data_IF_844077447975
#
_entry.id   IF_844077447975
#
_cell.length_a   1.000
_cell.length_b   1.000
_cell.length_c   1.000
_cell.angle_alpha   90.00
_cell.angle_beta   90.00
_cell.angle_gamma   90.00
#
_symmetry.space_group_name_H-M   'P 1'
#
loop_
_entity.id
_entity.type
_entity.pdbx_description
1 polymer ?
#
# COMPACT_ATOMS: atom_id res chain seq x y z
N UNK A 1 -1.29 -17.07 -20.22
CA UNK A 1 -1.33 -16.04 -20.89
C UNK A 1 -2.64 -15.15 -21.07
N UNK A 2 -3.48 -16.33 -20.69
CA UNK A 2 -5.01 -15.42 -20.70
C UNK A 2 -4.97 -15.24 -18.99
N UNK A 3 -5.12 -16.27 -18.18
CA UNK A 3 -4.86 -15.62 -16.87
C UNK A 3 -4.26 -14.49 -16.39
N UNK A 4 -3.19 -14.15 -16.69
CA UNK A 4 -2.25 -12.74 -16.23
C UNK A 4 -2.97 -11.78 -16.74
N UNK A 5 -3.44 -11.80 -18.48
CA UNK A 5 -4.28 -10.53 -18.49
C UNK A 5 -5.70 -10.28 -17.80
N UNK A 6 -6.26 -11.59 -17.24
CA UNK A 6 -7.50 -11.53 -16.93
C UNK A 6 -6.87 -10.64 -15.29
N UNK A 7 -5.83 -11.07 -14.69
CA UNK A 7 -5.74 -10.25 -13.65
C UNK A 7 -5.41 -8.86 -13.75
N UNK A 8 -4.45 -8.40 -14.87
CA UNK A 8 -4.37 -7.16 -15.00
C UNK A 8 -5.67 -6.50 -14.99
N UNK A 9 -6.33 -6.73 -16.26
CA UNK A 9 -7.80 -6.35 -16.23
C UNK A 9 -8.62 -6.00 -15.15
N UNK A 10 -8.37 -6.62 -13.98
CA UNK A 10 -9.21 -6.70 -12.55
C UNK A 10 -8.28 -5.56 -12.11
N UNK A 11 -6.75 -5.89 -11.83
CA UNK A 11 -6.21 -4.66 -11.19
C UNK A 11 -6.66 -3.38 -11.63
N UNK A 12 -6.53 -3.01 -13.11
CA UNK A 12 -7.01 -2.03 -13.50
C UNK A 12 -8.61 -1.47 -13.33
N UNK A 13 -9.21 -2.63 -13.17
CA UNK A 13 -10.46 -1.85 -12.59
C UNK A 13 -11.31 -2.17 -11.19
N UNK A 14 -10.57 -2.93 -10.86
CA UNK A 14 -10.66 -2.48 -9.23
C UNK A 14 -9.78 -1.30 -8.84
N UNK A 15 -9.00 -0.60 -9.52
CA UNK A 15 -8.24 0.45 -8.89
C UNK A 15 -8.62 1.86 -9.97
N UNK A 16 -9.84 1.77 -10.86
CA UNK A 16 -10.39 3.07 -11.42
C UNK A 16 -11.54 2.60 -10.27
N UNK A 17 -12.26 1.65 -9.63
CA UNK A 17 -13.40 2.16 -8.54
C UNK A 17 -12.62 2.45 -7.36
N UNK A 18 -11.51 1.83 -6.62
CA UNK A 18 -11.07 2.52 -5.25
C UNK A 18 -10.23 3.32 -5.38
N UNK A 19 -9.93 4.04 -6.04
CA UNK A 19 -9.08 5.33 -6.37
C UNK A 19 -9.77 6.31 -6.00
N UNK A 20 -10.75 6.24 -7.46
CA UNK A 20 -12.04 7.48 -6.54
C UNK A 20 -11.88 7.37 -5.26
N UNK A 21 -13.03 6.06 -4.49
CA UNK A 21 -13.03 6.15 -3.47
C UNK A 21 -11.78 6.54 -2.57
N UNK A 22 -11.04 5.70 -2.35
CA UNK A 22 -9.66 6.27 -1.18
C UNK A 22 -9.95 7.80 -1.03
N UNK A 23 -9.52 8.52 -2.36
CA UNK A 23 -9.60 10.02 -2.64
C UNK A 23 -10.93 11.08 -2.19
N UNK A 24 -12.16 10.19 -2.22
CA UNK A 24 -13.07 11.03 -1.93
C UNK A 24 -13.59 11.23 -0.12
N UNK A 25 -13.11 9.87 0.04
CA UNK A 25 -13.21 9.49 1.62
C UNK A 25 -12.03 9.92 2.43
N UNK A 26 -10.67 10.29 1.80
CA UNK A 26 -9.62 11.18 2.31
C UNK A 26 -10.25 12.59 2.79
N UNK A 27 -11.15 13.03 2.39
CA UNK A 27 -11.28 14.07 3.26
C UNK A 27 -12.14 14.42 3.88
N UNK A 28 -13.19 12.97 4.24
CA UNK A 28 -13.47 12.94 5.62
C UNK A 28 -12.72 12.27 7.16
N UNK A 29 -12.07 11.38 6.43
CA UNK A 29 -10.75 11.13 7.35
C UNK A 29 -9.48 11.82 7.17
N UNK A 30 -8.63 12.75 7.77
CA UNK A 30 -7.73 13.37 7.22
C UNK A 30 -6.41 11.93 7.51
N UNK A 31 -6.69 11.87 8.97
CA UNK A 31 -5.50 10.89 9.43
C UNK A 31 -4.94 9.84 8.69
N UNK A 32 -5.72 9.30 7.11
CA UNK A 32 -5.45 8.40 6.43
C UNK A 32 -5.71 6.94 6.73
N UNK A 33 -6.15 6.80 7.94
CA UNK A 33 -6.80 5.44 8.42
C UNK A 33 -7.78 5.10 7.77
N UNK A 34 -9.01 5.01 6.95
CA UNK A 34 -10.07 4.97 6.38
C UNK A 34 -9.29 4.46 4.62
N UNK A 35 -8.66 5.52 4.19
CA UNK A 35 -8.39 5.23 2.83
C UNK A 35 -7.28 3.92 3.30
N UNK A 36 -6.41 3.38 4.39
CA UNK A 36 -5.51 2.39 3.57
C UNK A 36 -6.41 1.24 4.07
N UNK A 37 -7.65 1.02 5.10
CA UNK A 37 -8.50 0.02 4.89
C UNK A 37 -9.20 -0.22 3.47
N UNK A 38 -9.32 0.52 3.10
CA UNK A 38 -10.06 0.69 1.84
C UNK A 38 -8.66 0.42 0.77
N UNK A 39 -7.26 0.43 0.57
CA UNK A 39 -6.48 -0.33 0.34
C UNK A 39 -6.36 -1.53 0.65
N UNK A 40 -6.75 -1.94 1.69
CA UNK A 40 -6.75 -3.32 2.08
C UNK A 40 -7.54 -3.90 1.75
N UNK A 41 -8.46 -3.47 1.32
CA UNK A 41 -9.98 -4.25 0.53
C UNK A 41 -9.41 -4.30 -0.69
N UNK A 42 -9.21 -3.06 -1.24
CA UNK A 42 -8.68 -3.33 -3.16
C UNK A 42 -7.56 -4.69 -3.03
N UNK A 43 -6.38 -4.84 -2.10
CA UNK A 43 -5.40 -5.72 -2.33
C UNK A 43 -5.96 -7.08 -1.83
N UNK A 44 -7.41 -7.41 -1.52
CA UNK A 44 -7.45 -8.44 -0.75
C UNK A 44 -8.30 -9.12 -2.68
N UNK A 45 -9.18 -8.01 -2.97
CA UNK A 45 -9.45 -7.94 -4.08
C UNK A 45 -9.00 -8.42 -5.28
N UNK A 46 -7.73 -8.50 -5.65
CA UNK A 46 -6.25 -8.47 -6.13
C UNK A 46 -6.55 -10.40 -5.57
N UNK A 47 -5.55 -10.22 -4.24
CA UNK A 47 -5.40 -11.82 -4.26
C UNK A 47 -6.53 -12.96 -4.28
N UNK A 48 -8.09 -12.18 -4.06
CA UNK A 48 -8.89 -13.38 -4.43
C UNK A 48 -9.12 -13.96 -6.33
N UNK A 49 -8.77 -12.67 -7.03
CA UNK A 49 -8.73 -13.63 -8.30
C UNK A 49 -7.21 -14.66 -8.85
N UNK A 50 -6.46 -14.13 -7.77
CA UNK A 50 -4.75 -14.71 -8.22
C UNK A 50 -4.93 -15.51 -7.89
N UNK A 51 -4.08 -16.71 -8.73
CA UNK A 51 -4.09 -18.42 -8.48
C UNK A 51 -2.89 -18.46 -7.48
N UNK A 52 -2.86 -18.18 -6.28
CA UNK A 52 -1.84 -18.52 -5.27
C UNK A 52 -2.28 -18.74 -3.80
N UNK A 53 -1.53 -19.60 -3.05
CA UNK A 53 -2.24 -20.15 -1.89
C UNK A 53 -1.33 -19.27 -0.95
N UNK A 54 -1.88 -18.83 0.29
CA UNK A 54 -1.49 -17.65 1.22
C UNK A 54 -1.55 -18.73 2.30
N UNK A 55 -0.65 -18.41 3.15
CA UNK A 55 -0.40 -18.66 4.44
C UNK A 55 0.20 -17.97 5.38
N UNK A 56 -0.91 -17.24 6.32
CA UNK A 56 0.12 -16.10 7.34
C UNK A 56 0.51 -17.11 8.62
N UNK A 57 1.84 -16.31 9.15
CA UNK A 57 2.30 -16.76 10.67
C UNK A 57 2.56 -15.98 10.79
N UNK A 58 2.71 -16.24 12.45
CA UNK A 58 3.05 -15.08 13.55
C UNK A 58 2.44 -13.67 13.83
N UNK A 59 1.16 -13.48 13.22
CA UNK A 59 0.11 -12.16 13.58
C UNK A 59 0.23 -12.23 15.02
N UNK A 60 0.26 -12.90 16.10
CA UNK A 60 0.02 -12.88 17.40
C UNK A 60 1.49 -12.09 18.13
N UNK A 61 2.16 -11.66 17.35
CA UNK A 61 3.97 -11.70 17.57
C UNK A 61 3.64 -9.69 17.48
N UNK A 62 2.71 -9.28 16.89
CA UNK A 62 2.16 -7.80 16.80
C UNK A 62 1.49 -7.09 17.81
N UNK A 63 1.90 -6.50 18.70
CA UNK A 63 1.15 -5.68 19.33
C UNK A 63 0.40 -4.37 18.94
N UNK A 64 -1.09 -4.45 18.78
CA UNK A 64 -1.56 -3.15 17.96
C UNK A 64 -1.27 -1.84 18.25
N UNK A 65 -0.76 -1.45 19.73
CA UNK A 65 -0.99 -0.20 20.52
C UNK A 65 0.51 -0.09 20.29
N UNK A 66 1.58 -0.35 19.61
CA UNK A 66 3.29 -0.07 18.96
C UNK A 66 3.32 -0.08 17.89
N UNK A 67 4.26 0.99 17.90
CA UNK A 67 4.90 1.18 16.42
C UNK A 67 5.83 0.70 15.79
N UNK A 68 5.71 0.42 14.72
CA UNK A 68 6.87 -0.70 13.83
C UNK A 68 7.16 -0.30 12.81
N UNK A 69 8.18 -0.61 12.66
CA UNK A 69 8.89 -0.44 10.97
C UNK A 69 9.07 -1.92 10.48
N UNK A 70 8.06 -2.38 9.84
CA UNK A 70 8.12 -3.46 8.91
C UNK A 70 9.23 -3.78 7.59
N UNK A 71 9.79 -4.30 8.13
CA UNK A 71 11.00 -4.63 7.17
C UNK A 71 10.65 -5.81 6.01
N UNK A 72 10.33 -5.92 4.91
CA UNK A 72 10.04 -7.06 4.13
C UNK A 72 10.73 -7.36 3.37
N UNK A 73 11.36 -8.54 2.82
CA UNK A 73 12.43 -8.43 1.44
C UNK A 73 11.21 -8.38 0.44
N UNK A 74 11.75 -7.88 -0.68
CA UNK A 74 11.26 -7.46 -1.59
C UNK A 74 11.50 -8.63 -3.27
N UNK A 75 10.12 -9.36 -3.43
CA UNK A 75 10.45 -10.75 -4.02
C UNK A 75 9.27 -10.61 -5.64
N UNK A 76 8.52 -9.66 -5.38
CA UNK A 76 7.11 -9.83 -6.26
C UNK A 76 6.05 -8.33 -5.96
N UNK A 77 5.84 -8.51 -7.14
CA UNK A 77 4.57 -7.51 -7.09
C UNK A 77 3.28 -7.88 -6.05
N UNK A 78 3.06 -9.19 -5.51
CA UNK A 78 2.24 -9.24 -4.65
C UNK A 78 2.82 -9.09 -3.31
N UNK A 79 3.17 -8.80 -2.94
CA UNK A 79 3.86 -8.31 -1.34
C UNK A 79 3.32 -7.40 -1.13
N UNK A 80 3.01 -6.25 -2.16
CA UNK A 80 2.15 -5.27 -1.80
C UNK A 80 1.03 -5.28 -1.14
N UNK A 81 0.31 -6.42 -1.93
CA UNK A 81 -1.44 -6.97 -1.83
C UNK A 81 -1.47 -7.77 -0.88
N UNK A 82 -0.59 -8.73 -0.58
CA UNK A 82 -0.42 -9.49 0.67
C UNK A 82 -0.43 -8.54 2.09
N UNK A 83 0.98 -8.12 2.08
CA UNK A 83 0.85 -7.10 3.10
C UNK A 83 -0.23 -5.64 3.51
N UNK A 84 -0.46 -5.59 2.71
CA UNK A 84 -1.80 -4.33 2.59
C UNK A 84 -3.06 -5.03 3.16
N UNK A 85 -3.76 -6.60 2.88
CA UNK A 85 -4.49 -7.01 3.21
C UNK A 85 -4.30 -7.76 3.96
N UNK A 86 -3.30 -8.43 4.58
CA UNK A 86 -3.25 -9.33 5.83
C UNK A 86 -2.54 -8.83 6.76
N UNK A 87 -1.47 -7.70 7.18
CA UNK A 87 -0.80 -7.28 7.87
C UNK A 87 -1.76 -6.53 9.21
N UNK A 88 -2.30 -6.62 10.32
CA UNK A 88 -3.62 -6.67 10.98
C UNK A 88 -3.53 -5.31 11.78
N UNK A 89 -2.18 -4.38 10.97
CA UNK A 89 -1.99 -2.90 11.11
C UNK A 89 -1.93 -1.34 10.36
N UNK A 90 -2.17 -0.46 10.78
CA UNK A 90 -2.27 0.54 10.20
C UNK A 90 -0.60 0.97 9.98
N UNK A 91 -0.10 1.23 8.61
CA UNK A 91 1.14 1.62 8.05
C UNK A 91 1.07 2.84 6.53
N UNK A 92 2.18 3.01 6.60
CA UNK A 92 2.68 4.01 5.64
C UNK A 92 3.73 3.15 4.59
N UNK A 93 3.49 3.13 3.59
CA UNK A 93 4.55 2.53 2.52
C UNK A 93 5.49 3.58 2.23
N UNK A 94 6.50 3.11 2.54
CA UNK A 94 7.83 3.59 1.26
C UNK A 94 7.74 3.04 -0.12
N UNK A 95 7.21 3.86 -1.14
CA UNK A 95 7.26 3.83 -2.44
C UNK A 95 8.07 4.22 -3.24
N UNK A 96 8.30 3.96 -4.65
CA UNK A 96 9.32 4.70 -5.72
C UNK A 96 8.11 5.93 -6.25
N UNK A 97 9.09 7.20 -6.02
CA UNK A 97 8.34 8.02 -7.22
C UNK A 97 7.80 7.93 -8.00
N UNK A 98 8.28 7.21 -9.41
CA UNK A 98 7.12 6.59 -10.65
C UNK A 98 5.85 6.40 -10.25
N UNK A 99 5.37 5.63 -8.79
CA UNK A 99 4.24 5.18 -8.61
C UNK A 99 3.40 6.44 -8.53
N UNK A 100 3.57 7.37 -7.70
CA UNK A 100 2.95 8.82 -7.10
C UNK A 100 2.74 9.68 -8.91
N UNK A 101 3.61 8.80 -9.66
CA UNK A 101 3.07 9.61 -10.48
C UNK A 101 2.01 8.87 -11.88
N UNK A 102 1.68 8.25 -11.87
CA UNK A 102 0.37 7.46 -11.83
C UNK A 102 -0.54 8.11 -11.73
N UNK A 103 -2.04 8.53 -12.72
CA UNK A 103 -2.86 9.69 -12.67
C UNK A 103 -3.51 8.32 -11.94
N UNK A 104 -4.46 9.23 -10.28
CA UNK A 104 -5.60 8.45 -10.12
C UNK A 104 -4.59 7.59 -8.68
N UNK A 105 -3.78 6.06 -9.22
CA UNK A 105 -3.50 5.45 -8.57
C UNK A 105 -2.26 6.31 -7.39
N UNK A 106 -1.35 7.33 -7.93
CA UNK A 106 -0.19 7.61 -7.33
C UNK A 106 -1.59 8.87 -6.56
N UNK A 107 -2.07 9.48 -6.35
CA UNK A 107 -2.89 10.52 -5.76
C UNK A 107 -3.54 9.70 -5.34
N UNK A 108 -3.68 8.63 -5.12
CA UNK A 108 -4.77 7.65 -3.89
C UNK A 108 -3.67 7.30 -3.09
N UNK A 109 -2.96 7.20 -3.47
CA UNK A 109 -1.58 7.15 -2.55
C UNK A 109 -0.96 7.86 -1.69
N UNK A 110 -0.98 9.03 -2.48
CA UNK A 110 -0.90 10.04 -1.40
C UNK A 110 -1.81 10.77 -0.78
N UNK A 111 -2.57 10.47 -1.05
CA UNK A 111 -4.00 10.78 -0.33
C UNK A 111 -3.86 9.19 0.82
N UNK A 112 -3.69 8.39 0.69
CA UNK A 112 -3.47 7.13 2.00
C UNK A 112 -2.39 8.02 2.42
N UNK A 113 -1.54 8.54 2.59
CA UNK A 113 -0.67 9.37 3.66
C UNK A 113 0.96 8.07 3.27
N UNK A 114 0.97 7.67 1.95
CA UNK A 114 2.24 6.79 1.73
C UNK A 114 3.41 7.72 0.77
N UNK A 115 4.43 7.35 1.71
CA UNK A 115 5.85 8.34 1.36
C UNK A 115 6.67 7.75 0.20
N UNK A 116 6.46 8.59 -0.91
CA UNK A 116 7.72 8.37 -1.93
C UNK A 116 9.13 8.89 -1.66
N UNK A 117 9.59 7.67 -2.43
CA UNK A 117 11.10 8.16 -2.16
C UNK A 117 11.70 8.19 -3.44
N UNK A 118 12.21 8.84 -3.79
CA UNK A 118 12.66 9.16 -4.91
C UNK A 118 14.68 8.53 -4.55
N UNK A 119 14.84 7.34 -5.42
CA UNK A 119 16.02 6.49 -5.36
C UNK A 119 16.92 6.99 -5.83
N UNK A 120 17.03 8.27 -7.06
CA UNK A 120 17.64 8.29 -7.53
C UNK A 120 18.62 9.41 -7.10
N UNK A 121 17.97 10.15 -5.78
CA UNK A 121 18.44 11.20 -5.64
C UNK A 121 18.93 10.64 -4.25
N UNK A 122 19.96 10.60 -3.67
CA UNK A 122 19.71 9.73 -2.27
C UNK A 122 19.92 10.95 -1.10
N UNK A 123 19.99 12.24 -1.50
CA UNK A 123 19.92 13.58 -0.36
C UNK A 123 18.22 13.55 -0.40
N UNK A 124 17.53 13.17 -1.51
CA UNK A 124 15.79 13.21 -1.04
C UNK A 124 15.54 12.25 -0.96
N UNK A 125 15.73 10.94 -0.76
CA UNK A 125 15.81 10.09 -0.25
C UNK A 125 15.99 9.60 1.61
N UNK A 126 16.73 10.61 1.74
CA UNK A 126 17.29 10.36 3.12
C UNK A 126 16.09 11.29 3.92
N UNK A 127 16.13 12.19 3.12
CA UNK A 127 14.47 13.45 3.63
C UNK A 127 13.41 12.48 4.42
N UNK A 128 13.22 12.15 2.54
CA UNK A 128 11.88 10.85 2.95
C UNK A 128 11.94 9.89 4.25
N UNK A 129 13.23 9.09 4.60
CA UNK A 129 12.99 7.99 5.70
C UNK A 129 13.11 9.22 7.05
N UNK A 130 14.12 10.69 7.37
CA UNK A 130 13.72 11.28 8.27
C UNK A 130 12.06 11.93 8.36
N UNK A 131 11.35 12.28 7.58
CA UNK A 131 10.18 12.67 7.64
C UNK A 131 9.02 11.52 8.12
N UNK A 132 9.60 9.58 7.54
CA UNK A 132 9.25 8.49 8.01
C UNK A 132 9.79 8.44 9.93
N UNK A 133 10.41 8.90 9.93
CA UNK A 133 11.01 8.76 11.53
C UNK A 133 10.53 9.73 12.43
N UNK A 134 10.36 11.21 11.99
CA UNK A 134 9.11 12.06 12.73
C UNK A 134 7.61 11.18 12.45
N UNK A 135 7.28 10.33 11.88
CA UNK A 135 5.73 10.23 12.01
C UNK A 135 5.62 9.07 13.10
N UNK A 136 6.51 8.55 13.43
CA UNK A 136 6.91 6.64 14.06
C UNK A 136 6.91 7.41 15.30
N UNK A 137 7.60 8.45 15.57
CA UNK A 137 7.81 9.06 16.93
C UNK A 137 6.69 9.80 17.76
#
# INVERSE_FOLDING_TARGET
MLMTVAIIAWIVLVTIFFGPLTIFVSFVNRKGDLPHKIAGIWARSILAVSPIELTVKGLSNIDTDKSYIFMSNHQSNYDIPILLGHLPVQFRWLAKIELFRIPLFGYAMKRAGYICIDRSNRQSAFESLKKAAEIIR
#
